data_IF_845775558093
#
_entry.id   IF_845775558093
#
_cell.length_a   1.000
_cell.length_b   1.000
_cell.length_c   1.000
_cell.angle_alpha   90.00
_cell.angle_beta   90.00
_cell.angle_gamma   90.00
#
_symmetry.space_group_name_H-M   'P 1'
#
loop_
_entity.id
_entity.type
_entity.pdbx_description
1 polymer ?
#
# COMPACT_ATOMS: atom_id res chain seq x y z
N UNK A 1 26.51 -18.98 -5.70
CA UNK A 1 26.39 -19.14 -4.43
C UNK A 1 25.49 -17.41 -3.77
N UNK A 2 24.40 -17.58 -3.30
CA UNK A 2 23.39 -16.82 -3.10
C UNK A 2 23.87 -16.31 -1.24
N UNK A 3 25.15 -15.95 -1.48
CA UNK A 3 25.54 -15.96 -0.13
C UNK A 3 24.97 -14.47 1.47
N UNK A 4 25.89 -13.47 0.55
CA UNK A 4 26.10 -12.13 1.35
C UNK A 4 24.89 -10.98 1.02
N UNK A 5 24.40 -11.35 -0.28
CA UNK A 5 24.09 -10.26 -0.94
C UNK A 5 22.45 -10.49 -1.56
N UNK A 6 21.11 -11.16 -0.79
CA UNK A 6 20.00 -11.31 -0.52
C UNK A 6 18.94 -11.46 0.63
N UNK A 7 18.79 -10.53 1.01
CA UNK A 7 18.55 -10.20 2.70
C UNK A 7 17.30 -11.08 3.17
N UNK A 8 16.33 -11.63 2.35
CA UNK A 8 15.29 -12.44 2.41
C UNK A 8 15.05 -13.77 2.28
N UNK A 9 16.31 -13.86 1.04
CA UNK A 9 16.08 -15.13 1.07
C UNK A 9 15.71 -16.84 1.46
N UNK A 10 16.37 -16.44 3.03
CA UNK A 10 16.03 -17.88 3.97
C UNK A 10 15.18 -17.67 5.27
N UNK A 11 14.47 -15.86 4.77
CA UNK A 11 14.01 -16.00 6.54
C UNK A 11 12.38 -15.78 6.16
N UNK A 12 11.69 -15.82 5.01
CA UNK A 12 10.45 -16.10 4.61
C UNK A 12 9.37 -16.68 5.28
N UNK A 13 8.67 -16.65 6.17
CA UNK A 13 7.96 -17.12 6.74
C UNK A 13 6.58 -17.81 6.39
N UNK A 14 6.08 -18.62 6.37
CA UNK A 14 4.00 -18.73 6.00
C UNK A 14 3.08 -18.91 7.09
N UNK A 15 2.52 -18.88 6.68
CA UNK A 15 0.94 -18.53 7.28
C UNK A 15 -0.03 -20.15 6.59
N UNK A 16 -0.33 -20.76 7.43
CA UNK A 16 -1.28 -22.06 7.06
C UNK A 16 -3.30 -22.09 6.89
N UNK A 17 -3.63 -21.34 8.10
CA UNK A 17 -4.57 -20.64 8.60
C UNK A 17 -5.01 -19.08 8.63
N UNK A 18 -6.35 -19.09 8.08
CA UNK A 18 -6.99 -17.72 8.21
C UNK A 18 -7.58 -18.12 9.65
N UNK A 19 -6.81 -16.30 10.21
CA UNK A 19 -7.97 -16.13 11.65
C UNK A 19 -8.85 -15.65 11.74
N UNK A 20 -10.05 -15.86 12.61
CA UNK A 20 -11.05 -14.98 12.65
C UNK A 20 -10.52 -13.80 12.87
N UNK A 21 -10.13 -13.07 13.74
CA UNK A 21 -9.26 -11.36 14.30
C UNK A 21 -8.58 -10.81 13.21
N UNK A 22 -8.44 -10.94 12.21
CA UNK A 22 -7.99 -10.05 10.85
C UNK A 22 -8.81 -9.17 11.02
N UNK A 23 -7.69 -7.79 10.76
CA UNK A 23 -8.16 -6.16 10.59
C UNK A 23 -7.63 -6.38 9.39
N UNK A 24 -8.27 -5.73 8.28
CA UNK A 24 -7.45 -6.57 7.11
C UNK A 24 -7.06 -4.60 6.55
N UNK A 25 -5.55 -4.45 5.72
CA UNK A 25 -5.12 -3.36 5.27
C UNK A 25 -4.97 -3.56 3.68
N UNK A 26 -4.84 -2.84 3.17
CA UNK A 26 -4.32 -2.89 1.71
C UNK A 26 -3.44 -2.07 0.78
N UNK A 27 -2.71 -2.48 -0.06
CA UNK A 27 -1.57 -1.52 -0.19
C UNK A 27 -1.73 -1.49 -2.26
N UNK A 28 -1.19 -0.37 -2.72
CA UNK A 28 -1.37 -0.51 -4.31
C UNK A 28 0.17 0.57 -4.55
N UNK A 29 0.59 -0.22 -5.41
CA UNK A 29 1.56 0.69 -6.09
C UNK A 29 1.40 -0.41 -7.49
N UNK A 30 0.79 1.40 -8.02
CA UNK A 30 0.08 1.29 -9.28
C UNK A 30 1.22 1.05 -10.11
N UNK A 31 2.97 1.41 -9.91
CA UNK A 31 3.59 1.29 -10.64
C UNK A 31 3.38 0.90 -12.82
N UNK A 32 3.63 2.49 -13.35
CA UNK A 32 2.97 2.46 -14.29
C UNK A 32 4.40 2.58 -15.50
N UNK A 33 5.51 1.98 -15.19
CA UNK A 33 6.86 2.15 -15.95
C UNK A 33 6.88 4.00 -16.11
N UNK A 34 8.20 4.10 -17.27
CA UNK A 34 8.50 5.19 -17.74
C UNK A 34 8.29 5.10 -19.31
N UNK A 35 7.29 6.23 -19.22
CA UNK A 35 7.10 6.15 -21.01
C UNK A 35 7.90 5.95 -22.21
N UNK A 36 7.80 4.17 -23.01
CA UNK A 36 8.58 4.07 -23.63
C UNK A 36 9.72 2.42 -23.13
N UNK A 37 9.08 2.35 -21.98
CA UNK A 37 10.07 1.18 -21.84
C UNK A 37 8.76 0.38 -21.46
N UNK A 38 8.97 -1.17 -21.11
CA UNK A 38 8.15 -2.11 -20.90
C UNK A 38 7.74 -1.97 -20.04
N UNK A 39 6.16 -1.67 -19.82
CA UNK A 39 5.29 -1.22 -18.46
C UNK A 39 5.82 -2.28 -17.35
N UNK A 40 6.29 -1.67 -15.94
CA UNK A 40 6.55 -2.14 -14.58
C UNK A 40 4.95 -2.69 -14.05
N UNK A 41 5.29 -4.04 -13.42
CA UNK A 41 4.15 -4.77 -13.06
C UNK A 41 3.46 -4.11 -12.09
N UNK A 42 2.44 -3.35 -11.91
CA UNK A 42 1.16 -3.05 -10.09
C UNK A 42 1.25 -4.20 -9.22
N UNK A 43 1.52 -3.69 -8.30
CA UNK A 43 1.40 -4.74 -6.92
C UNK A 43 0.12 -4.14 -6.32
N UNK A 44 -0.62 -5.20 -5.84
CA UNK A 44 -1.99 -4.89 -5.13
C UNK A 44 -1.72 -5.92 -4.49
N UNK A 45 -1.68 -5.55 -2.82
CA UNK A 45 -1.45 -6.39 -1.77
C UNK A 45 -2.84 -6.40 -0.59
N UNK A 46 -3.38 -7.04 0.19
CA UNK A 46 -3.89 -7.15 0.96
C UNK A 46 -3.79 -8.34 2.70
N UNK A 47 -3.51 -7.41 3.56
CA UNK A 47 -3.26 -8.53 4.82
C UNK A 47 -3.77 -8.05 5.57
N UNK A 48 -4.39 -9.50 6.27
CA UNK A 48 -4.84 -9.65 7.71
C UNK A 48 -3.40 -9.37 8.96
N UNK A 49 -4.10 -8.24 9.66
CA UNK A 49 -3.18 -7.78 10.62
C UNK A 49 -3.74 -8.28 11.86
N UNK A 50 -3.23 -8.76 12.94
CA UNK A 50 -3.33 -9.76 14.37
C UNK A 50 -3.05 -8.58 15.57
N UNK A 51 -4.36 -7.49 15.40
CA UNK A 51 -3.91 -6.25 16.60
C UNK A 51 -2.92 -6.97 18.13
N UNK A 52 -3.53 -7.94 18.34
CA UNK A 52 -3.34 -8.85 19.66
C UNK A 52 -1.45 -8.74 19.59
N UNK A 53 -1.53 -9.83 18.40
CA UNK A 53 -0.25 -10.21 18.30
C UNK A 53 1.09 -9.35 17.20
N UNK A 54 0.54 -8.56 17.02
CA UNK A 54 1.50 -7.91 16.17
C UNK A 54 1.42 -8.53 14.84
N UNK A 55 1.43 -9.07 14.26
CA UNK A 55 1.32 -10.03 13.45
C UNK A 55 0.68 -10.17 11.60
N UNK A 56 1.22 -9.17 10.55
CA UNK A 56 0.83 -9.19 9.33
C UNK A 56 0.92 -10.87 8.81
N UNK A 57 -0.61 -11.30 8.38
CA UNK A 57 -0.24 -12.31 6.80
C UNK A 57 -1.04 -11.37 5.99
N UNK A 58 -0.31 -11.42 4.92
CA UNK A 58 -0.29 -11.43 3.42
C UNK A 58 -0.91 -12.45 2.74
N UNK A 59 -2.62 -11.91 2.38
CA UNK A 59 -3.67 -12.62 2.35
C UNK A 59 -3.81 -12.59 0.33
N UNK A 60 -3.45 -11.59 -0.09
CA UNK A 60 -3.59 -11.44 -1.50
C UNK A 60 -2.30 -10.85 -2.01
N UNK A 61 -1.48 -11.22 -3.47
CA UNK A 61 -0.64 -10.40 -3.16
C UNK A 61 -0.17 -10.32 -5.08
N UNK A 62 -1.29 -9.65 -5.64
CA UNK A 62 -1.86 -9.60 -7.08
C UNK A 62 -0.64 -9.04 -8.08
N UNK A 63 0.58 -9.13 -8.72
CA UNK A 63 1.48 -8.73 -9.03
C UNK A 63 1.13 -9.27 -10.27
N UNK A 64 1.17 -8.10 -11.34
CA UNK A 64 1.44 -8.35 -12.99
C UNK A 64 0.76 -6.78 -13.80
N UNK A 65 1.64 -7.31 -14.93
CA UNK A 65 1.14 -5.86 -15.74
C UNK A 65 -0.59 -5.28 -15.85
N UNK A 66 -0.78 -4.18 -15.35
CA UNK A 66 -2.13 -3.98 -15.55
C UNK A 66 -2.30 -2.57 -16.67
N UNK A 67 -3.46 -2.50 -16.58
CA UNK A 67 -3.83 -0.72 -17.49
C UNK A 67 -4.63 0.06 -15.61
N UNK A 68 -4.52 0.96 -16.12
CA UNK A 68 -4.66 1.77 -14.98
C UNK A 68 -6.01 1.85 -14.73
N UNK A 69 -6.94 1.69 -15.35
CA UNK A 69 -8.38 1.06 -15.36
C UNK A 69 -8.50 -0.33 -14.56
N UNK A 70 -7.55 -1.36 -14.68
CA UNK A 70 -7.92 -2.67 -14.04
C UNK A 70 -6.94 -2.65 -12.48
N UNK A 71 -6.38 -1.71 -12.29
CA UNK A 71 -5.71 -1.53 -11.03
C UNK A 71 -6.98 -1.00 -10.27
N UNK A 72 -7.65 0.10 -10.71
CA UNK A 72 -8.89 0.95 -10.16
C UNK A 72 -10.23 -0.55 -9.77
N UNK A 73 -10.01 -1.23 -10.93
CA UNK A 73 -11.18 -2.50 -10.99
C UNK A 73 -10.63 -3.43 -9.75
N UNK A 74 -9.38 -3.83 -9.59
CA UNK A 74 -8.74 -4.50 -8.40
C UNK A 74 -8.97 -4.03 -7.76
N UNK A 75 -8.64 -3.23 -7.19
CA UNK A 75 -9.13 -2.51 -5.97
C UNK A 75 -10.25 -2.60 -4.93
N UNK A 76 -10.87 -1.99 -6.27
CA UNK A 76 -12.42 -1.80 -5.68
C UNK A 76 -13.01 -3.43 -5.63
N UNK A 77 -12.38 -4.08 -6.02
CA UNK A 77 -12.82 -5.73 -6.26
C UNK A 77 -11.85 -6.39 -4.29
N UNK A 78 -11.23 -5.83 -4.18
CA UNK A 78 -10.59 -6.61 -3.10
C UNK A 78 -11.24 -5.62 -1.63
N UNK A 79 -11.34 -4.30 -2.38
CA UNK A 79 -12.20 -3.52 -0.99
C UNK A 79 -13.31 -4.35 -0.87
N UNK A 80 -14.09 -4.33 -1.49
CA UNK A 80 -15.69 -5.45 -1.60
C UNK A 80 -15.75 -6.86 -0.72
N UNK A 81 -14.36 -7.46 -0.74
CA UNK A 81 -13.76 -8.74 -0.31
C UNK A 81 -13.56 -8.76 0.91
N UNK A 82 -12.55 -8.26 1.29
CA UNK A 82 -11.70 -7.30 2.54
C UNK A 82 -12.24 -6.50 3.31
N UNK A 83 -12.94 -5.53 3.05
CA UNK A 83 -13.27 -4.27 3.68
C UNK A 83 -12.29 -3.47 4.53
N UNK A 84 -10.91 -3.92 3.76
CA UNK A 84 -9.54 -3.21 4.27
C UNK A 84 -10.09 -1.91 4.97
N UNK A 85 -9.48 -1.77 6.35
CA UNK A 85 -9.76 -0.50 6.83
C UNK A 85 -8.73 0.70 6.26
N UNK A 86 -7.99 0.60 5.69
CA UNK A 86 -7.30 1.86 5.03
C UNK A 86 -6.33 0.71 3.59
N UNK A 87 -6.65 1.69 2.44
CA UNK A 87 -5.70 1.41 1.26
C UNK A 87 -4.52 2.71 1.37
N UNK A 88 -3.40 1.93 1.51
CA UNK A 88 -2.50 2.66 1.00
C UNK A 88 -1.79 2.85 -0.39
N UNK A 89 -1.56 3.91 -1.02
CA UNK A 89 -1.81 4.38 -3.07
C UNK A 89 -0.51 5.13 -2.75
N UNK A 90 0.41 4.45 -3.53
CA UNK A 90 1.50 5.62 -3.81
C UNK A 90 0.91 6.67 -5.04
N UNK A 91 0.76 7.94 -4.90
CA UNK A 91 0.78 8.62 -5.59
C UNK A 91 1.34 9.23 -5.96
N UNK A 92 2.61 9.36 -6.55
CA UNK A 92 3.97 9.96 -7.71
C UNK A 92 2.77 10.57 -8.61
N UNK A 93 3.26 11.52 -9.45
CA UNK A 93 3.00 12.32 -10.86
C UNK A 93 1.54 11.74 -11.04
N UNK A 94 1.35 11.22 -12.34
CA UNK A 94 0.21 10.51 -12.73
C UNK A 94 -0.80 9.61 -11.76
N UNK A 95 0.14 9.19 -10.88
CA UNK A 95 -0.52 8.04 -10.31
C UNK A 95 -1.94 9.12 -9.20
N UNK A 96 -1.52 10.38 -9.00
CA UNK A 96 -2.48 11.03 -8.63
C UNK A 96 -3.85 11.20 -8.82
N UNK A 97 -4.11 10.89 -10.46
CA UNK A 97 -5.87 10.82 -11.03
C UNK A 97 -5.86 9.43 -10.58
N UNK A 98 -5.28 8.46 -10.63
CA UNK A 98 -5.90 7.12 -10.86
C UNK A 98 -6.48 7.11 -9.32
N UNK A 99 -5.54 7.66 -8.33
CA UNK A 99 -6.34 7.64 -6.88
C UNK A 99 -7.77 8.63 -6.86
N UNK A 100 -7.73 9.55 -7.54
CA UNK A 100 -9.00 10.50 -7.85
C UNK A 100 -10.10 9.93 -8.60
N UNK A 101 -9.42 8.93 -9.61
CA UNK A 101 -10.55 7.96 -10.25
C UNK A 101 -11.37 6.84 -9.53
N UNK A 102 -10.17 6.60 -8.51
CA UNK A 102 -10.49 5.11 -7.77
C UNK A 102 -11.72 5.87 -6.49
N UNK A 103 -11.02 6.37 -6.07
CA UNK A 103 -12.61 7.08 -5.04
C UNK A 103 -13.61 7.60 -5.33
N UNK A 104 -13.43 8.05 -6.81
CA UNK A 104 -14.91 8.80 -7.29
C UNK A 104 -15.57 7.46 -7.82
N UNK A 105 -15.04 6.32 -8.34
CA UNK A 105 -15.49 5.10 -9.00
C UNK A 105 -16.09 4.26 -7.83
N UNK A 106 -15.43 4.09 -7.09
CA UNK A 106 -15.54 3.62 -5.57
C UNK A 106 -16.91 3.97 -4.80
N UNK A 107 -17.15 5.18 -4.60
CA UNK A 107 -18.11 6.03 -4.11
C UNK A 107 -19.49 5.72 -5.16
N UNK A 108 -19.12 5.92 -6.39
CA UNK A 108 -20.28 5.81 -7.34
C UNK A 108 -21.06 4.72 -7.41
N UNK A 109 -20.59 3.22 -6.92
CA UNK A 109 -20.57 1.88 -6.57
C UNK A 109 -20.84 1.30 -5.30
N UNK A 110 -21.04 2.39 -4.34
CA UNK A 110 -21.73 2.34 -3.08
C UNK A 110 -20.45 1.27 -2.09
N UNK A 111 -19.40 1.29 -2.78
CA UNK A 111 -18.30 0.62 -2.03
C UNK A 111 -16.71 1.81 -2.29
N UNK A 112 -17.24 2.92 -0.58
CA UNK A 112 -16.23 3.50 -0.53
C UNK A 112 -14.93 2.81 0.02
N UNK A 113 -13.57 3.08 -1.04
CA UNK A 113 -12.26 2.71 -0.74
C UNK A 113 -11.63 3.92 0.26
N UNK A 114 -11.12 3.71 1.61
CA UNK A 114 -10.79 4.32 2.33
C UNK A 114 -9.30 4.26 2.10
N UNK A 115 -8.98 4.71 0.56
CA UNK A 115 -7.59 5.40 0.31
C UNK A 115 -6.65 6.44 0.80
N UNK A 116 -5.67 5.47 1.49
CA UNK A 116 -4.57 7.70 1.08
C UNK A 116 -3.79 7.04 0.30
N UNK A 117 -3.21 8.59 -0.22
CA UNK A 117 -2.39 9.02 -1.10
C UNK A 117 -0.80 9.17 0.05
N UNK A 118 0.01 8.10 -0.67
CA UNK A 118 1.17 8.52 0.21
C UNK A 118 2.53 8.52 -0.99
N UNK A 119 3.52 9.34 -0.99
CA UNK A 119 4.44 9.54 -1.25
C UNK A 119 5.86 9.08 -0.85
N UNK A 120 6.69 7.79 -1.18
CA UNK A 120 7.82 8.10 -0.27
C UNK A 120 8.99 9.02 -0.54
N UNK A 121 9.27 9.14 1.21
CA UNK A 121 10.59 10.71 0.48
C UNK A 121 12.03 9.45 1.40
N UNK A 122 11.83 8.43 1.24
CA UNK A 122 12.92 8.23 1.31
C UNK A 122 13.50 7.01 0.60
N UNK A 123 14.45 6.94 0.17
CA UNK A 123 15.08 5.53 -0.45
C UNK A 123 14.46 3.96 -1.00
N UNK A 124 14.20 3.77 -1.68
CA UNK A 124 13.11 2.50 -1.99
C UNK A 124 13.55 1.28 -1.60
N UNK A 125 15.50 1.15 -1.58
CA UNK A 125 15.96 -0.11 -1.60
C UNK A 125 16.29 -0.25 0.10
N UNK A 126 16.48 1.14 0.61
CA UNK A 126 16.30 0.78 2.23
C UNK A 126 15.37 0.85 2.62
N UNK A 127 14.12 1.02 2.26
CA UNK A 127 12.85 1.06 2.86
C UNK A 127 12.60 -0.45 2.47
N UNK A 128 12.69 -0.96 1.73
CA UNK A 128 12.02 -2.61 1.30
C UNK A 128 13.15 -3.29 2.05
N UNK A 129 14.47 -3.17 2.68
CA UNK A 129 15.22 -3.78 3.35
C UNK A 129 15.00 -3.64 4.74
N UNK A 130 13.83 -2.69 5.38
CA UNK A 130 13.95 -2.30 6.47
C UNK A 130 13.19 -3.30 6.88
N UNK A 131 12.36 -4.59 6.06
CA UNK A 131 11.42 -5.57 6.58
C UNK A 131 12.15 -7.09 7.05
N UNK A 132 13.14 -6.51 6.82
CA UNK A 132 14.04 -8.12 7.14
C UNK A 132 13.70 -8.75 8.46
N UNK A 133 14.16 -7.71 9.48
CA UNK A 133 13.78 -8.13 10.43
C UNK A 133 12.77 -9.10 11.13
N UNK A 134 11.32 -8.44 10.26
CA UNK A 134 10.06 -8.47 10.85
C UNK A 134 9.46 -9.31 9.88
N UNK A 135 10.23 -10.10 8.76
CA UNK A 135 9.72 -11.41 7.94
C UNK A 135 10.68 -11.96 9.02
N UNK A 136 11.86 -12.14 9.25
CA UNK A 136 13.24 -13.06 9.70
C UNK A 136 12.14 -13.06 11.67
N UNK A 137 11.81 -12.84 11.79
CA UNK A 137 10.73 -12.80 13.80
C UNK A 137 9.44 -13.11 13.27
N UNK A 138 8.84 -13.53 12.02
CA UNK A 138 7.62 -14.36 11.59
C UNK A 138 6.18 -12.86 12.37
N UNK A 139 6.67 -11.81 12.28
CA UNK A 139 5.78 -11.03 12.27
C UNK A 139 5.16 -10.39 10.87
N UNK A 140 5.57 -10.51 9.64
CA UNK A 140 5.24 -10.77 8.53
C UNK A 140 5.25 -12.18 7.79
N UNK A 141 4.59 -12.80 7.64
CA UNK A 141 4.01 -14.05 6.84
C UNK A 141 3.17 -13.99 5.59
N UNK A 142 3.95 -14.92 4.60
CA UNK A 142 3.24 -15.26 2.94
C UNK A 142 2.24 -16.31 3.13
N UNK A 143 1.89 -16.59 2.09
CA UNK A 143 1.38 -17.35 1.41
C UNK A 143 2.16 -18.25 0.20
N UNK A 144 2.48 -19.83 0.26
CA UNK A 144 2.86 -19.99 -0.61
C UNK A 144 2.96 -19.81 -2.32
N UNK A 145 1.51 -19.76 -2.61
CA UNK A 145 0.91 -19.47 -3.44
C UNK A 145 1.46 -17.69 -4.42
N UNK A 146 2.06 -17.36 -3.45
CA UNK A 146 2.20 -16.09 -3.63
C UNK A 146 3.56 -15.87 -4.29
N UNK A 147 3.59 -16.62 -5.79
CA UNK A 147 5.01 -17.06 -6.06
C UNK A 147 6.07 -15.95 -7.01
N UNK A 148 5.21 -14.72 -7.51
CA UNK A 148 5.72 -13.38 -8.02
C UNK A 148 6.11 -13.00 -6.51
N UNK A 149 5.54 -12.77 -5.88
CA UNK A 149 6.41 -11.79 -4.31
C UNK A 149 7.32 -12.36 -3.71
N UNK A 150 7.06 -13.74 -3.57
CA UNK A 150 8.28 -14.89 -3.27
C UNK A 150 9.36 -14.53 -4.08
N UNK A 151 9.70 -14.32 -4.90
CA UNK A 151 10.55 -14.69 -6.15
C UNK A 151 11.13 -13.51 -5.94
N UNK A 152 10.60 -12.34 -6.20
CA UNK A 152 10.90 -10.94 -6.21
C UNK A 152 11.91 -10.51 -4.87
N UNK A 153 11.17 -11.43 -3.70
CA UNK A 153 12.05 -10.73 -2.34
C UNK A 153 12.97 -11.84 -2.01
N UNK A 154 13.10 -13.27 -2.48
CA UNK A 154 14.20 -14.03 -2.71
C UNK A 154 15.53 -13.36 -3.62
N UNK A 155 15.78 -12.63 -4.35
CA UNK A 155 16.48 -12.21 -5.57
C UNK A 155 16.78 -10.67 -4.63
N UNK A 156 15.48 -10.33 -4.18
CA UNK A 156 16.27 -9.17 -3.78
C UNK A 156 17.26 -8.22 -3.74
N UNK A 157 18.23 -7.31 -3.40
CA UNK A 157 17.77 -6.40 -4.64
C UNK A 157 18.30 -6.40 -5.81
N UNK A 158 18.31 -7.84 -6.50
CA UNK A 158 19.11 -7.57 -7.84
C UNK A 158 17.68 -9.04 -8.49
N UNK A 159 16.40 -8.90 -8.40
CA UNK A 159 15.06 -9.18 -8.83
C UNK A 159 15.02 -8.00 -9.79
N UNK A 160 14.47 -8.91 -11.18
CA UNK A 160 14.11 -8.22 -12.29
C UNK A 160 13.17 -6.37 -11.88
N UNK A 161 12.27 -6.83 -10.81
CA UNK A 161 11.19 -6.14 -10.36
C UNK A 161 10.99 -6.36 -9.07
N UNK A 162 10.65 -4.88 -8.02
CA UNK A 162 10.22 -4.49 -6.87
C UNK A 162 9.24 -3.83 -6.80
N UNK A 163 8.39 -3.85 -7.41
CA UNK A 163 6.96 -4.01 -6.70
C UNK A 163 6.25 -4.07 -5.81
N UNK A 164 6.49 -5.93 -5.98
CA UNK A 164 5.82 -6.54 -4.94
C UNK A 164 6.38 -6.21 -3.23
N UNK A 165 7.69 -6.68 -3.34
CA UNK A 165 8.46 -5.20 -1.95
C UNK A 165 8.13 -4.33 -1.80
N UNK A 166 7.86 -3.50 -2.15
CA UNK A 166 7.84 -1.98 -2.25
C UNK A 166 6.07 -1.97 -1.64
N UNK A 167 5.42 -2.71 -2.49
CA UNK A 167 4.17 -2.52 -1.68
C UNK A 167 4.12 -3.64 -0.33
N UNK A 168 4.45 -4.61 -0.12
CA UNK A 168 4.29 -5.29 1.35
C UNK A 168 5.46 -3.75 2.13
N UNK A 169 5.93 -3.06 1.87
CA UNK A 169 6.38 -2.20 3.11
C UNK A 169 5.28 -1.36 3.18
N UNK A 170 4.94 -0.66 2.39
CA UNK A 170 3.48 0.05 2.68
C UNK A 170 2.50 -0.10 2.98
N UNK A 171 1.92 -1.73 2.82
CA UNK A 171 1.24 -2.76 3.89
C UNK A 171 1.14 -2.42 5.28
N UNK A 172 3.19 -3.02 5.63
CA UNK A 172 3.29 -3.11 6.68
C UNK A 172 3.61 -2.09 7.27
N UNK A 173 3.57 -0.57 7.18
CA UNK A 173 3.57 0.87 7.80
C UNK A 173 2.24 0.67 7.80
N UNK A 174 1.29 0.56 6.71
CA UNK A 174 -0.24 0.90 6.70
C UNK A 174 -1.03 0.02 8.18
N UNK A 175 -1.00 -1.13 8.61
CA UNK A 175 -1.35 -1.81 9.53
C UNK A 175 -0.26 -1.90 10.64
N UNK A 176 1.16 -1.10 10.80
CA UNK A 176 1.88 -1.00 11.95
C UNK A 176 1.58 0.71 12.60
N UNK A 177 1.23 1.52 11.81
CA UNK A 177 1.35 2.80 12.32
C UNK A 177 0.18 3.17 12.81
N UNK A 178 -1.33 2.98 12.32
CA UNK A 178 -2.33 3.30 12.91
C UNK A 178 -2.79 3.51 14.55
N UNK A 179 -1.93 4.59 14.81
CA UNK A 179 -2.06 5.28 16.12
C UNK A 179 -1.33 6.31 16.71
N UNK A 180 0.02 6.75 15.42
CA UNK A 180 0.68 7.75 15.59
C UNK A 180 1.23 7.95 14.31
N UNK A 181 1.26 9.35 13.56
CA UNK A 181 1.36 9.70 12.24
C UNK A 181 2.41 8.14 11.47
N UNK A 182 2.08 8.43 10.62
CA UNK A 182 2.54 7.56 9.15
C UNK A 182 4.29 8.26 9.48
N UNK A 183 5.22 7.64 10.52
CA UNK A 183 6.45 8.07 10.50
C UNK A 183 7.38 7.80 9.12
N UNK A 184 7.46 8.41 8.02
CA UNK A 184 8.07 7.81 6.32
C UNK A 184 7.17 8.33 5.47
N UNK A 185 6.03 8.33 5.29
CA UNK A 185 4.96 8.64 4.10
C UNK A 185 4.50 10.31 4.54
N UNK A 186 4.55 11.17 3.47
CA UNK A 186 3.92 11.94 3.48
C UNK A 186 2.33 11.93 2.98
N UNK A 187 1.69 11.91 3.84
CA UNK A 187 0.21 11.96 3.83
C UNK A 187 -0.26 12.68 2.51
N UNK A 188 -1.18 12.96 1.33
CA UNK A 188 -1.64 14.20 0.79
C UNK A 188 -2.90 14.29 1.31
N UNK A 189 -2.97 15.72 2.05
CA UNK A 189 -4.00 16.29 2.23
C UNK A 189 -5.46 16.38 1.21
N UNK A 190 -6.40 15.86 2.17
CA UNK A 190 -7.66 15.84 1.51
C UNK A 190 -8.14 17.24 0.74
N UNK A 191 -7.58 17.53 -0.48
CA UNK A 191 -8.43 18.91 -0.93
C UNK A 191 -10.13 18.57 -0.46
N UNK A 192 -10.54 19.46 0.06
CA UNK A 192 -11.65 19.82 0.19
C UNK A 192 -12.17 20.99 1.61
N UNK A 193 -11.25 21.97 1.75
CA UNK A 193 -11.97 22.82 2.72
C UNK A 193 -12.83 23.99 1.47
N UNK A 194 -13.98 23.92 1.45
CA UNK A 194 -14.19 25.48 1.07
C UNK A 194 -13.96 26.13 1.76
N UNK A 195 -13.58 27.22 1.18
CA UNK A 195 -13.66 29.16 1.44
C UNK A 195 -14.56 29.69 1.15
N UNK A 196 -15.85 29.18 2.09
CA UNK A 196 -17.19 30.06 1.97
C UNK A 196 -17.46 30.37 3.56
N UNK A 197 -17.18 31.88 3.55
CA UNK A 197 -17.80 32.55 4.00
C UNK A 197 -18.71 32.41 5.88
N UNK A 198 -18.29 32.65 6.62
CA UNK A 198 -19.01 33.65 7.69
C UNK A 198 -18.24 34.77 8.74
N UNK A 199 -18.97 35.83 9.11
CA UNK A 199 -18.95 36.98 10.04
C UNK A 199 -18.60 37.73 9.72
N UNK A 200 -19.09 38.85 9.31
CA UNK A 200 -19.15 40.55 10.18
C UNK A 200 -19.51 40.60 11.10
N UNK A 201 -18.59 41.26 11.63
CA UNK A 201 -19.01 42.38 13.06
C UNK A 201 -17.55 43.38 13.42
N UNK A 202 -17.84 44.42 12.19
CA UNK A 202 -17.60 45.71 13.32
C UNK A 202 -18.58 46.87 13.15
N UNK A 203 -18.76 47.93 14.42
CA UNK A 203 -19.64 48.67 14.24
C UNK A 203 -19.18 50.06 14.57
N UNK A 204 -18.74 51.16 13.88
CA UNK A 204 -19.03 52.28 14.38
C UNK A 204 -18.19 53.15 13.86
N UNK A 205 -19.31 53.98 12.80
CA UNK A 205 -19.21 55.70 13.28
C UNK A 205 -17.52 56.22 12.62
N UNK A 206 -17.59 57.54 11.69
CA UNK A 206 -18.29 58.52 11.96
C UNK A 206 -17.86 59.90 10.83
N UNK A 207 -18.74 60.24 10.10
CA UNK A 207 -18.77 61.76 9.71
C UNK A 207 -18.50 61.45 7.93
#
# INVERSE_FOLDING_TARGET
MAGDNAPFANIIQFWVNRLADWVFYGACDPSLGKAGASRDPSALLVGGFNRQTGVLDVVEAGIRKRLPDRIIEDVIAYQAEYRCLLWVIETVQFQAFLYSELVKRAAARGIPVPARGVQPITDKLLRIESLQPHVKNGLIRLHPSQTTLLEQLRHFPKADHDDGPDALQMLWMAATTMGLGVSGFQSLGRHGARQGDDYGRDSRRMF
#
